data_IF_145024125892
#
_entry.id   IF_145024125892
#
_cell.length_a   1.000
_cell.length_b   1.000
_cell.length_c   1.000
_cell.angle_alpha   90.00
_cell.angle_beta   90.00
_cell.angle_gamma   90.00
#
_symmetry.space_group_name_H-M   'P 1'
#
loop_
_entity.id
_entity.type
_entity.pdbx_description
1 polymer ?
#
# COMPACT_ATOMS: atom_id res chain seq x y z
N UNK A 1 -24.84 11.69 -30.27
CA UNK A 1 -24.64 10.46 -29.97
C UNK A 1 -23.34 10.34 -29.67
N UNK A 2 -22.44 10.63 -30.72
CA UNK A 2 -21.10 10.43 -30.85
C UNK A 2 -20.15 10.97 -29.37
N UNK A 3 -20.69 12.11 -28.80
CA UNK A 3 -19.59 12.57 -27.70
C UNK A 3 -19.79 11.72 -26.58
N UNK A 4 -21.08 11.13 -26.28
CA UNK A 4 -21.63 10.47 -25.30
C UNK A 4 -20.60 9.01 -25.36
N UNK A 5 -20.77 8.28 -26.17
CA UNK A 5 -19.74 7.02 -27.28
C UNK A 5 -18.36 7.00 -26.45
N UNK A 6 -18.26 8.33 -26.81
CA UNK A 6 -16.64 8.60 -26.97
C UNK A 6 -16.17 9.23 -25.28
N UNK A 7 -17.14 9.69 -24.72
CA UNK A 7 -16.83 9.81 -23.00
C UNK A 7 -16.61 9.05 -22.36
N UNK A 8 -18.03 7.80 -22.56
CA UNK A 8 -17.94 6.30 -22.03
C UNK A 8 -16.13 5.56 -22.43
N UNK A 9 -15.98 5.12 -23.48
CA UNK A 9 -14.74 4.48 -24.31
C UNK A 9 -13.68 5.24 -23.56
N UNK A 10 -13.39 6.53 -23.13
CA UNK A 10 -12.66 6.98 -22.27
C UNK A 10 -12.52 6.63 -20.89
N UNK A 11 -13.95 6.70 -20.09
CA UNK A 11 -14.35 6.22 -18.82
C UNK A 11 -13.65 4.85 -18.81
N UNK A 12 -14.08 4.25 -19.68
CA UNK A 12 -14.33 2.13 -19.61
C UNK A 12 -12.69 2.32 -19.91
N UNK A 13 -11.92 3.02 -20.71
CA UNK A 13 -10.68 2.61 -21.37
C UNK A 13 -9.39 3.24 -20.12
N UNK A 14 -9.81 4.23 -19.24
CA UNK A 14 -9.26 4.43 -18.24
C UNK A 14 -9.24 3.71 -17.31
N UNK A 15 -10.59 3.29 -16.44
CA UNK A 15 -10.96 2.01 -15.56
C UNK A 15 -9.56 1.29 -16.37
N UNK A 16 -9.88 0.24 -17.36
CA UNK A 16 -9.93 -1.02 -17.86
C UNK A 16 -7.67 -1.29 -17.48
N UNK A 17 -7.09 0.05 -18.27
CA UNK A 17 -5.79 1.22 -17.88
C UNK A 17 -5.17 0.27 -16.35
N UNK A 18 -6.12 1.20 -15.18
CA UNK A 18 -6.17 1.03 -13.80
C UNK A 18 -5.97 -0.36 -13.45
N UNK A 19 -7.53 -1.39 -13.79
CA UNK A 19 -7.32 -3.03 -13.43
C UNK A 19 -6.63 -2.79 -14.03
N UNK A 20 -6.09 -3.20 -15.47
CA UNK A 20 -4.89 -4.13 -16.09
C UNK A 20 -3.92 -3.65 -15.17
N UNK A 21 -3.51 -2.69 -15.15
CA UNK A 21 -2.39 -2.22 -14.13
C UNK A 21 -2.16 -3.27 -12.51
N UNK A 22 -3.30 -2.82 -11.98
CA UNK A 22 -3.31 -3.81 -10.47
C UNK A 22 -3.55 -5.32 -10.73
N UNK A 23 -4.10 -6.15 -11.84
CA UNK A 23 -4.47 -7.02 -12.19
C UNK A 23 -2.54 -7.40 -12.63
N UNK A 24 -1.94 -6.91 -13.32
CA UNK A 24 -0.54 -7.40 -14.15
C UNK A 24 0.36 -6.98 -12.56
N UNK A 25 0.25 -5.97 -11.64
CA UNK A 25 1.16 -5.99 -10.76
C UNK A 25 1.05 -7.24 -9.63
N UNK A 26 -0.38 -7.26 -9.43
CA UNK A 26 -0.66 -8.84 -8.88
C UNK A 26 -0.42 -9.83 -9.03
N UNK A 27 -0.57 -9.90 -10.52
CA UNK A 27 0.89 -11.34 -10.74
C UNK A 27 1.58 -11.46 -10.76
N UNK A 28 2.46 -10.59 -11.04
CA UNK A 28 3.74 -10.04 -10.94
C UNK A 28 4.19 -9.88 -9.51
N UNK A 29 3.25 -9.65 -8.70
CA UNK A 29 3.64 -9.98 -7.01
C UNK A 29 3.94 -11.70 -6.84
N UNK A 30 2.93 -12.07 -7.28
CA UNK A 30 2.38 -13.78 -7.13
C UNK A 30 3.24 -14.31 -8.09
N UNK A 31 3.68 -14.57 -9.22
CA UNK A 31 4.67 -15.17 -10.07
C UNK A 31 6.14 -14.66 -9.41
N UNK A 32 6.53 -13.31 -9.36
CA UNK A 32 7.98 -13.31 -9.24
C UNK A 32 8.10 -12.50 -7.59
N UNK A 33 7.98 -13.37 -6.48
CA UNK A 33 8.05 -12.25 -5.39
C UNK A 33 9.70 -11.82 -5.40
N UNK A 34 10.74 -12.44 -5.64
CA UNK A 34 11.69 -12.20 -5.37
C UNK A 34 12.57 -10.69 -6.22
N UNK A 35 11.94 -10.48 -7.29
CA UNK A 35 12.02 -9.58 -8.14
C UNK A 35 11.38 -8.11 -7.79
N UNK A 36 10.38 -8.07 -7.06
CA UNK A 36 9.50 -6.96 -6.78
C UNK A 36 9.90 -6.25 -5.55
N UNK A 37 9.66 -4.90 -5.80
CA UNK A 37 10.18 -4.11 -4.59
C UNK A 37 9.17 -4.33 -3.13
N UNK A 38 8.07 -4.64 -3.60
CA UNK A 38 7.39 -4.98 -2.04
C UNK A 38 7.43 -6.63 -1.88
N UNK A 39 8.19 -7.59 -2.44
CA UNK A 39 8.80 -8.53 -1.78
C UNK A 39 10.34 -8.69 -1.61
N UNK A 40 11.01 -7.67 -2.19
CA UNK A 40 12.31 -7.54 -1.81
C UNK A 40 12.44 -6.49 -0.52
N UNK A 41 11.31 -5.50 0.23
CA UNK A 41 10.92 -4.83 1.36
C UNK A 41 10.35 -5.90 2.40
N UNK A 42 9.68 -7.17 1.50
CA UNK A 42 9.17 -7.84 2.60
C UNK A 42 10.31 -8.72 3.33
N UNK A 43 11.45 -9.06 2.06
CA UNK A 43 12.64 -9.86 3.25
C UNK A 43 13.56 -9.26 3.73
N UNK A 44 13.86 -7.98 3.78
CA UNK A 44 14.41 -7.03 4.61
C UNK A 44 13.61 -6.89 5.76
N UNK A 45 12.04 -6.88 5.58
CA UNK A 45 11.55 -6.50 7.33
C UNK A 45 11.78 -8.08 7.77
N UNK A 46 12.10 -9.31 7.05
CA UNK A 46 11.82 -10.58 7.63
C UNK A 46 13.53 -10.48 8.49
N UNK A 47 14.35 -10.01 7.74
CA UNK A 47 16.13 -9.88 8.96
C UNK A 47 16.04 -9.10 9.42
N UNK A 48 15.10 -7.89 9.10
CA UNK A 48 15.22 -7.00 10.77
C UNK A 48 14.60 -7.56 11.58
N UNK A 49 13.34 -7.98 11.31
CA UNK A 49 12.25 -8.47 12.54
C UNK A 49 13.27 -9.55 13.23
N UNK A 50 14.09 -10.82 12.29
CA UNK A 50 15.11 -11.12 12.85
C UNK A 50 16.11 -10.97 13.85
N UNK A 51 16.57 -9.71 13.38
CA UNK A 51 17.90 -8.98 14.33
C UNK A 51 17.38 -8.40 15.50
N UNK A 52 16.18 -7.52 15.53
CA UNK A 52 15.49 -6.98 16.66
C UNK A 52 15.40 -7.82 17.65
N UNK A 53 14.89 -9.39 17.21
CA UNK A 53 14.61 -10.35 18.36
C UNK A 53 16.07 -10.89 18.72
N UNK A 54 16.75 -11.13 17.94
CA UNK A 54 17.94 -11.79 18.71
C UNK A 54 18.00 -10.88 19.71
N UNK A 55 18.63 -9.64 20.02
CA UNK A 55 18.50 -9.18 21.44
C UNK A 55 17.45 -8.14 21.64
N UNK A 56 16.33 -8.78 21.72
CA UNK A 56 15.27 -7.97 22.65
C UNK A 56 15.46 -7.50 23.49
N UNK A 57 15.97 -7.50 24.43
CA UNK A 57 16.71 -6.80 25.42
C UNK A 57 17.06 -4.99 25.42
N UNK A 58 17.81 -4.89 23.95
CA UNK A 58 18.21 -4.11 23.46
C UNK A 58 17.29 -2.77 22.22
N UNK A 59 17.01 -3.97 21.83
CA UNK A 59 16.26 -3.59 20.54
C UNK A 59 14.61 -3.26 20.63
N UNK A 60 14.33 -4.44 21.71
CA UNK A 60 12.57 -4.39 22.07
C UNK A 60 12.37 -2.88 21.71
N UNK A 61 12.66 -2.14 22.19
CA UNK A 61 11.86 -0.79 22.24
C UNK A 61 12.11 0.25 20.82
N UNK A 62 13.13 -0.23 19.96
CA UNK A 62 13.44 0.29 19.44
C UNK A 62 12.30 -0.01 17.86
N UNK A 63 12.12 -1.66 18.32
CA UNK A 63 11.10 -2.58 17.46
C UNK A 63 9.71 -2.07 17.46
N UNK A 64 9.19 -1.78 18.96
CA UNK A 64 7.70 -1.33 19.34
C UNK A 64 7.71 -0.22 18.39
N UNK A 65 8.57 1.04 18.89
CA UNK A 65 8.45 2.29 18.41
C UNK A 65 8.40 2.01 16.56
N UNK A 66 9.08 1.83 16.05
CA UNK A 66 9.32 1.58 14.64
C UNK A 66 7.54 1.33 14.77
N UNK A 67 7.16 -0.03 15.02
CA UNK A 67 5.83 -0.90 14.78
C UNK A 67 4.83 0.70 15.52
N UNK A 68 4.74 1.60 16.21
CA UNK A 68 3.71 2.36 16.39
C UNK A 68 3.88 3.54 15.56
N UNK A 69 4.99 3.54 14.75
CA UNK A 69 5.14 4.84 13.54
C UNK A 69 4.09 4.30 12.77
N UNK A 70 4.23 2.84 12.47
CA UNK A 70 3.60 2.54 11.54
C UNK A 70 2.37 2.63 11.80
N UNK A 71 1.77 1.88 12.37
CA UNK A 71 0.16 2.56 13.22
C UNK A 71 0.11 3.69 13.34
N UNK A 72 0.54 4.96 13.58
CA UNK A 72 0.12 6.02 13.35
C UNK A 72 0.04 6.34 11.89
N UNK A 73 0.72 6.41 11.16
CA UNK A 73 1.06 6.26 9.82
C UNK A 73 -0.66 6.07 9.17
N UNK A 74 -0.76 4.81 9.47
CA UNK A 74 -2.44 3.49 8.81
C UNK A 74 -3.04 4.72 9.43
N UNK A 75 -3.34 5.22 10.74
CA UNK A 75 -4.49 5.76 11.40
C UNK A 75 -4.61 6.77 10.85
N UNK A 76 -3.76 7.58 10.58
CA UNK A 76 -3.83 9.05 10.02
C UNK A 76 -4.50 8.66 8.54
N UNK A 77 -4.15 7.98 7.63
CA UNK A 77 -4.38 7.46 6.82
C UNK A 77 -6.05 7.31 6.76
N UNK A 78 -6.43 6.07 7.91
CA UNK A 78 -7.84 5.38 7.66
C UNK A 78 -8.45 6.95 8.23
N UNK A 79 -8.24 7.87 8.95
CA UNK A 79 -8.95 8.91 9.43
C UNK A 79 -9.28 9.82 8.02
N UNK A 80 -7.81 9.89 7.53
CA UNK A 80 -8.64 11.04 6.01
C UNK A 80 -9.37 9.93 5.27
N UNK A 81 -9.59 8.95 4.99
CA UNK A 81 -10.67 7.84 4.02
C UNK A 81 -12.07 8.27 5.02
N UNK A 82 -12.04 7.87 6.19
CA UNK A 82 -13.13 8.10 6.90
C UNK A 82 -14.12 9.94 6.53
N UNK A 83 -12.78 10.35 6.92
CA UNK A 83 -13.10 11.87 6.92
C UNK A 83 -13.81 12.51 5.36
N UNK A 84 -12.73 11.67 4.22
CA UNK A 84 -13.14 11.97 3.07
C UNK A 84 -14.24 11.10 2.88
N UNK A 85 -14.44 9.99 2.89
CA UNK A 85 -15.92 9.26 2.82
C UNK A 85 -17.52 10.42 2.99
N UNK A 86 -16.85 11.25 4.61
CA UNK A 86 -17.82 11.90 4.69
C UNK A 86 -18.07 12.96 4.29
N UNK A 87 -17.25 14.45 3.86
CA UNK A 87 -17.45 14.88 3.05
C UNK A 87 -18.11 14.49 1.75
N UNK A 88 -17.58 13.30 0.89
CA UNK A 88 -18.50 12.81 -0.15
C UNK A 88 -19.25 12.39 0.36
N UNK A 89 -19.77 12.25 1.22
CA UNK A 89 -21.40 11.82 1.83
C UNK A 89 -22.25 13.21 1.88
N UNK A 90 -21.85 14.27 2.26
CA UNK A 90 -22.37 15.62 2.46
C UNK A 90 -22.67 16.19 0.93
N UNK A 91 -21.61 16.20 -0.12
CA UNK A 91 -21.33 16.51 -1.45
C UNK A 91 -22.63 16.05 -1.34
N UNK A 92 -23.25 14.37 -1.96
CA UNK A 92 -24.08 13.88 -2.26
C UNK A 92 -25.06 14.73 -1.97
N UNK A 93 -25.83 14.95 -0.54
CA UNK A 93 -26.36 15.11 0.08
C UNK A 93 -27.41 16.68 -0.08
N UNK A 94 -26.15 17.51 -0.16
CA UNK A 94 -25.80 19.14 -0.77
C UNK A 94 -26.70 19.24 -2.46
N UNK A 95 -26.23 18.39 -3.03
CA UNK A 95 -26.41 18.72 -4.21
C UNK A 95 -27.73 18.00 -4.87
N UNK A 96 -28.28 18.27 -3.79
CA UNK A 96 -30.00 17.48 -4.57
C UNK A 96 -30.74 19.24 -4.22
N UNK A 97 -30.33 19.98 -3.59
CA UNK A 97 -30.86 21.41 -3.19
C UNK A 97 -30.48 22.86 -3.51
N UNK A 98 -29.45 22.76 -4.29
CA UNK A 98 -28.90 23.74 -4.98
C UNK A 98 -28.06 23.90 -6.13
N UNK A 99 -28.54 24.76 -7.32
CA UNK A 99 -27.81 25.04 -7.83
C UNK A 99 -26.26 25.50 -7.99
N UNK A 100 -25.44 24.56 -7.79
CA UNK A 100 -24.46 24.89 -7.85
C UNK A 100 -23.31 25.19 -9.48
N UNK A 101 -22.99 26.22 -9.25
CA UNK A 101 -22.00 26.73 -10.69
C UNK A 101 -20.99 25.77 -11.20
N UNK A 102 -20.36 24.75 -10.08
CA UNK A 102 -18.92 23.98 -10.49
C UNK A 102 -19.24 22.88 -10.83
N UNK A 103 -20.62 22.47 -11.59
CA UNK A 103 -20.47 20.94 -11.17
C UNK A 103 -21.40 21.11 -13.27
N UNK A 104 -20.47 22.00 -13.94
CA UNK A 104 -20.49 22.51 -15.09
C UNK A 104 -19.88 22.16 -16.33
N UNK A 105 -20.02 20.83 -16.39
CA UNK A 105 -19.33 19.48 -17.72
C UNK A 105 -19.80 18.27 -17.55
N UNK A 106 -20.66 17.94 -17.70
CA UNK A 106 -20.59 16.22 -17.25
C UNK A 106 -21.88 15.94 -17.09
N UNK A 107 -22.68 15.48 -18.11
CA UNK A 107 -24.27 14.87 -18.74
C UNK A 107 -24.99 14.95 -17.28
N UNK A 108 -25.85 15.69 -17.59
CA UNK A 108 -27.07 15.89 -16.20
C UNK A 108 -28.01 14.85 -16.06
N UNK A 109 -27.74 13.25 -15.90
CA UNK A 109 -27.98 12.48 -15.57
C UNK A 109 -27.85 12.20 -13.90
N UNK A 110 -28.96 12.66 -13.48
CA UNK A 110 -29.00 12.17 -11.26
C UNK A 110 -28.73 10.74 -11.49
N UNK A 111 -28.62 9.57 -12.32
CA UNK A 111 -28.21 8.00 -12.26
C UNK A 111 -26.99 8.11 -12.59
N UNK A 112 -26.23 8.87 -13.38
CA UNK A 112 -25.09 8.88 -13.23
C UNK A 112 -24.23 9.63 -12.08
N UNK A 113 -24.67 10.75 -11.53
CA UNK A 113 -23.62 10.90 -10.89
C UNK A 113 -23.88 10.46 -9.23
N UNK A 114 -24.83 9.82 -9.08
CA UNK A 114 -24.84 8.59 -7.99
C UNK A 114 -23.82 7.58 -8.00
N UNK A 115 -24.10 7.07 -9.36
CA UNK A 115 -22.88 6.16 -9.86
C UNK A 115 -21.52 6.47 -9.06
N UNK A 116 -21.11 7.63 -9.97
CA UNK A 116 -19.57 8.19 -9.44
C UNK A 116 -19.70 8.67 -7.84
N UNK A 117 -20.09 9.03 -7.51
CA UNK A 117 -20.29 9.37 -5.83
C UNK A 117 -19.88 7.65 -5.41
N UNK A 118 -21.00 6.97 -5.19
CA UNK A 118 -20.77 5.43 -4.85
C UNK A 118 -19.88 4.57 -5.15
N UNK A 119 -19.08 5.24 -6.17
CA UNK A 119 -18.15 4.47 -6.65
C UNK A 119 -16.79 5.21 -5.68
N UNK A 120 -16.59 6.07 -5.63
CA UNK A 120 -15.75 7.12 -4.54
C UNK A 120 -15.34 6.40 -3.46
N UNK A 121 -17.20 6.48 -2.82
CA UNK A 121 -17.13 6.06 -1.50
C UNK A 121 -17.13 4.92 -1.34
N UNK A 122 -17.10 3.86 -1.81
CA UNK A 122 -16.36 2.59 -2.23
C UNK A 122 -15.14 1.97 -2.23
N UNK A 123 -14.48 3.06 -2.60
CA UNK A 123 -13.22 3.47 -3.28
C UNK A 123 -12.39 4.16 -1.61
N UNK A 124 -13.05 4.71 -0.78
CA UNK A 124 -12.43 4.75 0.07
C UNK A 124 -12.60 4.37 1.65
N UNK A 125 -13.54 3.92 1.01
CA UNK A 125 -14.15 2.62 2.04
C UNK A 125 -12.99 1.39 2.54
N UNK A 126 -12.67 0.93 0.84
CA UNK A 126 -12.05 -0.21 1.06
C UNK A 126 -10.68 0.15 1.82
N UNK A 127 -9.90 1.43 0.99
CA UNK A 127 -9.15 2.21 1.88
C UNK A 127 -8.90 1.68 3.14
N UNK A 128 -9.84 2.34 3.98
CA UNK A 128 -9.90 2.00 5.51
C UNK A 128 -10.02 1.27 5.66
N UNK A 129 -10.94 0.06 5.27
CA UNK A 129 -10.87 -1.05 5.62
C UNK A 129 -9.43 -1.86 5.55
N UNK A 130 -8.39 -1.77 4.75
CA UNK A 130 -7.24 -1.98 4.50
C UNK A 130 -6.33 -1.66 5.29
N UNK A 131 -6.52 -0.03 5.85
CA UNK A 131 -5.84 0.68 6.91
C UNK A 131 -6.22 -0.08 8.28
N UNK A 132 -7.45 0.10 8.58
CA UNK A 132 -7.70 -1.00 9.99
C UNK A 132 -7.16 -1.88 9.98
N UNK A 133 -7.53 -2.85 8.91
CA UNK A 133 -6.29 -4.41 9.29
C UNK A 133 -4.79 -4.29 9.42
N UNK A 134 -4.06 -3.34 8.69
CA UNK A 134 -3.13 -3.11 8.90
C UNK A 134 -2.37 -2.75 10.44
N UNK A 135 -3.85 -1.81 10.99
CA UNK A 135 -3.18 -1.28 12.14
C UNK A 135 -3.51 -2.52 13.14
N UNK A 136 -4.46 -3.61 13.43
CA UNK A 136 -4.56 -5.15 13.51
C UNK A 136 -3.33 -5.78 13.81
N UNK A 137 -2.80 -5.74 12.40
CA UNK A 137 -1.45 -7.05 12.53
C UNK A 137 -0.39 -5.80 12.82
N UNK A 138 -0.31 -4.51 12.72
CA UNK A 138 0.68 -4.07 13.89
C UNK A 138 1.12 -3.52 14.86
N UNK A 139 -0.18 -3.89 15.38
CA UNK A 139 -0.71 -4.05 17.18
C UNK A 139 -0.47 -5.77 17.90
N UNK A 140 -0.63 -6.52 16.75
CA UNK A 140 -0.66 -7.67 16.96
C UNK A 140 1.50 -8.13 17.18
N UNK A 141 1.72 -7.93 15.94
CA UNK A 141 3.74 -7.75 16.18
C UNK A 141 4.19 -7.09 17.11
N UNK A 142 3.33 -6.06 17.51
CA UNK A 142 4.12 -4.89 18.66
C UNK A 142 4.34 -5.77 19.61
N UNK A 143 3.11 -6.42 20.12
CA UNK A 143 3.28 -7.37 21.40
C UNK A 143 3.91 -8.73 21.23
N UNK A 144 3.77 -8.99 20.16
CA UNK A 144 4.75 -10.26 20.08
C UNK A 144 6.13 -9.88 19.97
N UNK A 145 6.64 -9.11 19.44
CA UNK A 145 8.26 -8.54 19.03
C UNK A 145 8.54 -8.27 20.53
N UNK A 146 7.91 -8.00 21.61
CA UNK A 146 8.45 -8.34 23.09
C UNK A 146 8.32 -9.08 23.64
N UNK A 147 7.63 -9.91 23.57
CA UNK A 147 7.16 -11.40 24.21
C UNK A 147 8.74 -12.38 24.46
N UNK A 148 9.06 -12.05 25.86
CA UNK A 148 10.61 -13.06 26.15
C UNK A 148 10.39 -14.34 25.97
N UNK A 149 11.00 -14.71 23.99
CA UNK A 149 10.75 -16.13 23.84
C UNK A 149 11.92 -16.70 24.32
N UNK A 150 13.40 -15.95 24.30
CA UNK A 150 14.70 -16.63 25.16
C UNK A 150 14.69 -17.20 26.45
N UNK A 151 13.67 -17.28 27.42
CA UNK A 151 13.51 -17.50 28.51
C UNK A 151 12.47 -18.94 28.37
N UNK A 152 11.35 -18.74 27.41
CA UNK A 152 10.61 -20.33 27.75
C UNK A 152 11.30 -21.48 26.53
N UNK A 153 11.55 -21.17 26.05
CA UNK A 153 12.59 -22.07 24.94
C UNK A 153 13.78 -22.57 25.01
N UNK A 154 14.33 -23.72 25.31
CA UNK A 154 15.93 -23.83 25.71
C UNK A 154 15.81 -24.27 23.95
N UNK A 155 15.44 -24.28 23.13
CA UNK A 155 15.80 -25.07 21.28
C UNK A 155 15.60 -24.00 20.57
N UNK A 156 17.18 -24.32 20.07
CA UNK A 156 17.20 -22.74 19.20
C UNK A 156 16.18 -22.75 17.72
N UNK A 157 15.14 -23.78 17.24
CA UNK A 157 14.59 -24.20 16.59
C UNK A 157 13.35 -23.58 17.00
N UNK A 158 12.90 -23.47 17.95
CA UNK A 158 11.39 -23.29 18.12
C UNK A 158 11.50 -21.56 18.45
N UNK A 159 12.54 -20.97 18.55
CA UNK A 159 13.13 -19.60 18.56
C UNK A 159 13.10 -18.88 17.14
N UNK A 160 13.52 -20.01 16.06
CA UNK A 160 13.37 -19.16 15.02
C UNK A 160 12.40 -19.04 14.17
N UNK A 161 11.57 -20.50 14.81
CA UNK A 161 9.69 -20.24 14.01
C UNK A 161 9.17 -18.97 14.62
N UNK A 162 9.39 -18.82 15.83
CA UNK A 162 8.72 -17.74 16.51
C UNK A 162 8.97 -16.19 15.57
N UNK A 163 10.58 -15.94 15.40
CA UNK A 163 10.48 -15.01 15.02
C UNK A 163 9.70 -15.11 13.45
N UNK A 164 10.44 -16.17 12.94
CA UNK A 164 9.40 -15.85 11.15
C UNK A 164 8.12 -15.98 11.89
N UNK A 165 7.33 -16.25 12.66
CA UNK A 165 5.87 -15.91 11.95
C UNK A 165 6.04 -14.45 12.57
N UNK A 166 6.77 -13.78 13.59
CA UNK A 166 6.31 -12.39 13.79
C UNK A 166 6.70 -11.44 12.57
N UNK A 167 7.68 -12.09 11.76
CA UNK A 167 7.75 -11.43 10.65
C UNK A 167 6.77 -11.56 9.54
N UNK A 168 6.37 -12.64 9.65
CA UNK A 168 5.07 -12.98 8.27
C UNK A 168 4.23 -11.90 9.13
N UNK A 169 4.18 -11.75 10.41
CA UNK A 169 2.88 -11.20 10.92
C UNK A 169 3.10 -9.18 10.36
N UNK A 170 4.26 -8.76 10.73
CA UNK A 170 4.92 -7.65 10.37
C UNK A 170 4.90 -7.58 8.88
N UNK A 171 4.53 -8.30 8.11
CA UNK A 171 4.92 -8.19 6.46
C UNK A 171 2.84 -8.05 5.94
N UNK A 172 2.60 -9.07 6.64
CA UNK A 172 0.78 -8.75 6.51
C UNK A 172 0.26 -7.68 6.62
N UNK A 173 0.70 -7.21 8.09
CA UNK A 173 0.57 -5.95 8.12
C UNK A 173 0.82 -4.60 6.91
N UNK A 174 1.97 -4.69 6.71
CA UNK A 174 2.79 -3.71 5.46
C UNK A 174 1.48 -4.13 4.20
N UNK A 175 1.63 -5.37 3.48
CA UNK A 175 0.94 -5.92 2.75
C UNK A 175 -0.68 -4.92 2.67
N UNK A 176 -1.00 -4.64 3.55
CA UNK A 176 -2.29 -4.13 3.66
C UNK A 176 -2.29 -2.65 3.97
N UNK A 177 -1.01 -1.84 4.56
CA UNK A 177 -0.70 -0.61 4.65
C UNK A 177 -0.57 -0.20 3.28
N UNK A 178 0.36 -1.20 2.24
CA UNK A 178 0.48 -0.63 1.00
C UNK A 178 -0.76 -1.00 0.18
N UNK A 179 -1.90 -1.66 0.29
CA UNK A 179 -2.65 -1.77 -0.54
C UNK A 179 -4.20 -0.80 -0.30
N UNK A 180 -3.76 -0.12 1.21
CA UNK A 180 -4.73 0.64 1.60
C UNK A 180 -4.24 1.98 1.01
N UNK A 181 -2.90 2.26 0.89
CA UNK A 181 -2.63 3.75 0.20
C UNK A 181 -2.69 3.61 -1.45
N UNK A 182 -2.26 2.49 -2.35
CA UNK A 182 -2.47 2.37 -3.39
C UNK A 182 -4.07 2.55 -3.82
N UNK A 183 -5.17 2.05 -2.94
CA UNK A 183 -6.77 2.11 -2.95
C UNK A 183 -6.88 3.19 -2.43
N UNK A 184 -6.11 4.83 -1.90
CA UNK A 184 -6.01 6.06 -1.89
C UNK A 184 -5.06 6.71 -3.00
N UNK A 185 -4.73 5.88 -3.81
CA UNK A 185 -4.00 6.59 -5.20
C UNK A 185 -4.65 6.29 -6.10
N UNK A 186 -5.81 5.27 -6.26
CA UNK A 186 -6.86 5.21 -6.96
C UNK A 186 -8.23 6.06 -6.97
N UNK A 187 -8.19 6.45 -5.35
CA UNK A 187 -9.15 7.05 -5.74
C UNK A 187 -8.94 8.82 -6.42
N UNK A 188 -7.67 9.23 -6.68
CA UNK A 188 -7.83 10.43 -7.31
C UNK A 188 -8.40 10.32 -8.60
N UNK A 189 -7.89 9.35 -9.39
CA UNK A 189 -8.80 9.55 -10.88
C UNK A 189 -10.48 9.70 -10.59
N UNK A 190 -11.15 9.16 -9.99
CA UNK A 190 -12.57 8.98 -9.24
C UNK A 190 -12.54 10.06 -9.16
N UNK A 191 -12.32 10.94 -8.15
CA UNK A 191 -12.59 12.19 -8.03
C UNK A 191 -12.43 13.34 -8.94
N UNK A 192 -11.03 13.23 -9.79
CA UNK A 192 -11.50 13.70 -10.86
C UNK A 192 -11.98 13.83 -12.35
N UNK A 193 -12.67 12.66 -11.98
CA UNK A 193 -14.09 12.19 -12.86
C UNK A 193 -15.04 12.65 -12.62
N UNK A 194 -15.34 13.15 -11.52
CA UNK A 194 -16.61 14.70 -11.28
C UNK A 194 -16.38 16.03 -12.22
N UNK A 195 -15.09 16.07 -12.72
CA UNK A 195 -14.90 17.35 -13.50
C UNK A 195 -14.69 16.94 -14.86
N UNK A 196 -14.86 15.89 -15.19
CA UNK A 196 -14.97 15.12 -17.00
C UNK A 196 -14.29 13.87 -16.93
N UNK A 197 -14.61 13.42 -17.77
CA UNK A 197 -13.62 12.17 -18.35
C UNK A 197 -12.51 12.53 -18.75
N UNK A 198 -12.10 13.72 -19.27
CA UNK A 198 -10.80 13.97 -20.04
C UNK A 198 -9.93 14.33 -18.93
N UNK A 199 -9.90 14.82 -17.48
CA UNK A 199 -8.98 14.82 -16.40
C UNK A 199 -9.17 13.73 -15.60
N UNK A 200 -9.93 12.53 -15.78
CA UNK A 200 -9.76 11.09 -15.20
C UNK A 200 -8.64 10.83 -16.01
N UNK A 201 -9.12 10.47 -17.53
CA UNK A 201 -8.01 10.04 -18.15
C UNK A 201 -6.66 10.06 -17.76
N UNK A 202 -6.45 11.62 -18.22
CA UNK A 202 -4.81 12.54 -17.89
C UNK A 202 -4.68 11.52 -16.58
N UNK A 203 -4.97 11.78 -15.71
CA UNK A 203 -4.82 11.21 -14.14
C UNK A 203 -4.82 9.94 -14.24
N UNK A 204 -5.36 9.07 -14.48
CA UNK A 204 -4.87 7.39 -14.52
C UNK A 204 -3.73 7.06 -15.70
N UNK A 205 -3.47 7.61 -16.20
CA UNK A 205 -1.90 7.70 -17.26
C UNK A 205 -1.08 8.11 -16.15
N UNK A 206 -1.13 9.59 -15.88
CA UNK A 206 -0.21 9.65 -14.75
C UNK A 206 -0.18 9.12 -13.59
N UNK A 207 -1.23 8.49 -13.03
CA UNK A 207 -0.78 7.96 -11.34
C UNK A 207 -0.37 6.20 -12.31
N UNK A 208 -0.68 5.59 -13.35
CA UNK A 208 0.04 4.78 -13.74
C UNK A 208 1.46 4.55 -13.97
N UNK A 209 2.11 6.01 -14.50
CA UNK A 209 3.44 6.48 -14.94
C UNK A 209 3.69 6.31 -13.50
N UNK A 210 3.56 7.35 -12.15
CA UNK A 210 4.08 7.20 -10.98
C UNK A 210 4.17 5.94 -10.50
N UNK A 211 3.08 5.15 -10.46
CA UNK A 211 3.15 3.87 -9.85
C UNK A 211 4.23 3.33 -10.30
N UNK A 212 4.03 2.98 -11.67
CA UNK A 212 5.18 2.38 -12.45
C UNK A 212 6.71 2.47 -12.24
N UNK A 213 7.09 3.93 -11.89
CA UNK A 213 8.27 4.56 -11.45
C UNK A 213 8.88 3.66 -10.24
N UNK A 214 7.79 4.15 -9.21
CA UNK A 214 7.82 3.62 -8.05
C UNK A 214 7.90 2.79 -7.96
N UNK A 215 7.58 1.59 -8.46
CA UNK A 215 7.67 0.25 -8.55
C UNK A 215 9.42 -0.19 -9.30
N UNK A 216 9.72 0.46 -9.89
CA UNK A 216 10.81 0.44 -11.13
C UNK A 216 12.07 0.85 -10.75
N UNK A 217 11.73 2.19 -10.26
CA UNK A 217 13.21 3.13 -10.50
C UNK A 217 13.92 2.62 -8.95
N UNK A 218 13.08 1.91 -8.09
CA UNK A 218 13.66 1.39 -6.65
C UNK A 218 14.31 -0.17 -7.27
N UNK A 219 13.72 -0.74 -8.23
CA UNK A 219 14.26 -1.91 -8.66
C UNK A 219 15.94 -1.81 -9.33
N UNK A 220 15.79 -0.40 -10.20
CA UNK A 220 17.38 0.25 -10.84
C UNK A 220 18.13 0.94 -9.75
N UNK A 221 17.57 1.33 -8.39
CA UNK A 221 18.48 2.26 -7.62
C UNK A 221 19.51 0.92 -6.74
N UNK A 222 18.52 0.03 -6.83
CA UNK A 222 18.84 -1.47 -6.18
C UNK A 222 19.59 -2.16 -6.56
N UNK A 223 20.01 -2.46 -7.53
CA UNK A 223 20.84 -3.31 -8.46
C UNK A 223 22.01 -2.43 -8.97
N UNK A 224 22.08 -1.12 -8.87
CA UNK A 224 23.50 -0.40 -9.04
C UNK A 224 24.08 -0.84 -7.91
N UNK A 225 23.23 -0.43 -6.01
CA UNK A 225 24.13 -0.18 -5.09
C UNK A 225 24.38 -1.72 -4.70
N UNK A 226 24.09 -2.74 -6.02
CA UNK A 226 24.90 -3.95 -5.52
C UNK A 226 25.98 -4.51 -6.69
N UNK A 227 26.21 -3.63 -7.48
CA UNK A 227 27.26 -3.45 -8.22
C UNK A 227 28.66 -3.08 -7.19
N UNK A 228 28.44 -2.08 -6.46
CA UNK A 228 29.21 -1.48 -5.55
C UNK A 228 29.71 -2.13 -4.06
N UNK A 229 28.80 -3.51 -3.78
CA UNK A 229 29.21 -4.43 -2.98
C UNK A 229 30.21 -5.62 -3.63
N UNK A 230 31.42 -5.25 -3.59
CA UNK A 230 32.59 -6.41 -3.65
C UNK A 230 32.78 -6.74 -1.83
N UNK A 231 32.28 -8.15 -1.62
CA UNK A 231 32.40 -8.36 -0.34
C UNK A 231 33.91 -9.25 0.05
N UNK A 232 34.46 -7.86 0.31
CA UNK A 232 36.31 -7.91 0.80
C UNK A 232 35.72 -9.42 1.38
N UNK A 233 36.52 -10.48 1.05
CA UNK A 233 36.80 -11.94 1.54
C UNK A 233 37.54 -11.52 2.42
N UNK A 234 37.04 -11.71 3.40
CA UNK A 234 38.35 -12.41 4.80
C UNK A 234 39.00 -13.22 4.62
N UNK A 235 40.27 -12.83 4.12
CA UNK A 235 41.22 -13.98 4.37
C UNK A 235 41.89 -14.91 5.93
N UNK A 236 40.50 -15.55 6.29
CA UNK A 236 40.72 -16.18 7.54
C UNK A 236 41.57 -17.34 7.48
N UNK A 237 42.95 -17.45 7.76
CA UNK A 237 43.67 -18.65 8.28
C UNK A 237 43.26 -19.92 7.46
N UNK A 238 44.47 -19.96 6.81
CA UNK A 238 45.23 -21.93 6.90
C UNK A 238 46.65 -21.70 6.57
N UNK A 239 47.61 -21.56 7.61
CA UNK A 239 48.54 -22.50 7.39
C UNK A 239 48.91 -23.20 8.93
N UNK A 240 48.51 -23.81 9.99
CA UNK A 240 49.09 -24.24 10.69
C UNK A 240 50.68 -25.18 10.12
N UNK A 241 51.79 -24.54 10.63
CA UNK A 241 53.05 -25.39 10.60
C UNK A 241 54.17 -24.56 11.32
#
# INVERSE_FOLDING_TARGET
MEKKISDYILVSSGLGVMVAYHVWLFYRIVRHPNKTVIGINAINRRLWVRAMMEDASKNGVLAVQTLRNNIMASTLLASTAIMLCSLMAVLVTSGGHSESPLVVLGDKSVFGFSIKFFAILVCFLVAFLFNVQSIRYYSHASILINTPFKNISTHAHHRRLTADYVATTVNRGSYFWSLGLRAFYFSFPLLLWIFGPIPMFSSSFLLVFLLYFLDVAFEFCWADGNLDYVPQRDEEEEIGK
#
